data_IF_052484795488
#
_entry.id   IF_052484795488
#
_cell.length_a   1.000
_cell.length_b   1.000
_cell.length_c   1.000
_cell.angle_alpha   90.00
_cell.angle_beta   90.00
_cell.angle_gamma   90.00
#
_symmetry.space_group_name_H-M   'P 1'
#
loop_
_entity.id
_entity.type
_entity.pdbx_description
1 polymer ?
#
# COMPACT_ATOMS: atom_id res chain seq x y z
N UNK A 1 -5.89 19.35 2.06
CA UNK A 1 -6.41 17.96 1.73
C UNK A 1 -7.66 17.66 2.37
N UNK A 2 -8.82 17.25 2.07
CA UNK A 2 -9.93 16.64 3.01
C UNK A 2 -9.41 15.18 3.62
N UNK A 3 -9.76 15.10 4.63
CA UNK A 3 -9.47 13.59 5.19
C UNK A 3 -10.22 12.23 4.26
N UNK A 4 -11.24 12.41 3.99
CA UNK A 4 -11.37 11.43 2.94
C UNK A 4 -10.59 11.45 1.91
N UNK A 5 -10.04 12.39 1.22
CA UNK A 5 -9.27 12.02 -0.07
C UNK A 5 -7.63 11.64 0.86
N UNK A 6 -7.09 11.90 1.69
CA UNK A 6 -5.60 11.76 2.20
C UNK A 6 -6.32 10.10 2.11
N UNK A 7 -7.54 9.19 3.19
CA UNK A 7 -7.74 8.19 3.29
C UNK A 7 -7.81 7.39 2.07
N UNK A 8 -8.50 7.92 0.95
CA UNK A 8 -8.37 7.15 -0.35
C UNK A 8 -7.11 6.80 -0.83
N UNK A 9 -6.72 8.16 -1.18
CA UNK A 9 -5.24 7.51 -1.35
C UNK A 9 -4.16 6.56 -0.94
N UNK A 10 -4.27 6.48 0.89
CA UNK A 10 -3.85 5.79 1.19
C UNK A 10 -4.14 4.26 0.60
N UNK A 11 -5.51 3.92 0.72
CA UNK A 11 -6.33 2.44 0.22
C UNK A 11 -5.59 2.45 -1.32
N UNK A 12 -5.61 3.79 -2.26
CA UNK A 12 -5.11 3.59 -3.50
C UNK A 12 -3.81 2.96 -3.94
N UNK A 13 -2.92 3.52 -3.14
CA UNK A 13 -1.45 3.06 -3.11
C UNK A 13 -1.88 1.72 -2.46
N UNK A 14 -2.19 1.42 -1.30
CA UNK A 14 -2.02 -0.23 -0.89
C UNK A 14 -2.61 -1.19 -2.25
N UNK A 15 -3.77 -0.85 -2.57
CA UNK A 15 -4.70 -1.58 -3.70
C UNK A 15 -3.33 -1.50 -4.78
N UNK A 16 -2.50 -0.34 -5.59
CA UNK A 16 -1.97 -0.91 -6.48
C UNK A 16 -0.79 -1.49 -6.09
N UNK A 17 0.19 -1.31 -4.91
CA UNK A 17 0.96 -2.22 -4.50
C UNK A 17 0.56 -4.19 -4.30
N UNK A 18 -0.96 -3.92 -3.99
CA UNK A 18 -1.13 -5.29 -3.88
C UNK A 18 -1.55 -5.87 -5.54
N UNK A 19 -2.47 -5.25 -6.33
CA UNK A 19 -2.02 -5.98 -7.62
C UNK A 19 -0.80 -5.89 -8.35
N UNK A 20 0.31 -5.15 -7.96
CA UNK A 20 1.30 -5.38 -8.38
C UNK A 20 2.54 -6.40 -8.28
N UNK A 21 2.13 -6.74 -6.23
CA UNK A 21 2.72 -8.16 -6.01
C UNK A 21 1.68 -8.95 -6.82
N UNK A 22 0.66 -9.15 -6.38
CA UNK A 22 0.50 -10.35 -7.78
C UNK A 22 0.30 -10.44 -8.96
N UNK A 23 1.02 -10.06 -9.47
CA UNK A 23 1.42 -9.63 -11.03
C UNK A 23 2.92 -10.10 -10.94
N UNK A 24 3.36 -9.61 -9.90
CA UNK A 24 4.72 -10.05 -9.98
C UNK A 24 4.93 -11.68 -9.07
N UNK A 25 4.37 -12.57 -8.59
CA UNK A 25 4.33 -13.63 -8.24
C UNK A 25 3.59 -14.11 -8.85
N UNK A 26 2.80 -13.84 -10.49
CA UNK A 26 2.28 -14.57 -11.25
C UNK A 26 2.38 -14.51 -12.42
N UNK A 27 3.55 -13.55 -12.65
CA UNK A 27 4.69 -13.92 -13.74
C UNK A 27 5.58 -14.42 -13.94
N UNK A 28 5.96 -15.45 -14.87
CA UNK A 28 7.47 -16.06 -14.38
C UNK A 28 8.41 -15.85 -15.06
N UNK A 29 8.18 -14.53 -15.74
CA UNK A 29 9.44 -13.45 -15.92
C UNK A 29 10.03 -13.16 -15.03
N UNK A 30 9.63 -12.96 -13.63
CA UNK A 30 10.00 -12.07 -12.22
C UNK A 30 9.89 -12.93 -11.52
N UNK A 31 11.24 -13.31 -10.85
CA UNK A 31 11.28 -14.24 -9.49
C UNK A 31 10.66 -13.31 -8.33
N UNK A 32 9.90 -14.87 -7.83
CA UNK A 32 8.65 -14.41 -6.85
C UNK A 32 9.02 -13.54 -5.88
N UNK A 33 10.45 -13.55 -5.32
CA UNK A 33 10.85 -12.76 -4.31
C UNK A 33 10.89 -11.28 -4.82
N UNK A 34 10.63 -10.59 -5.96
CA UNK A 34 10.86 -9.65 -6.62
C UNK A 34 9.09 -9.00 -6.25
N UNK A 35 8.39 -9.65 -6.42
CA UNK A 35 7.13 -9.36 -6.86
C UNK A 35 6.92 -9.10 -5.01
N UNK A 36 7.32 -9.65 -3.87
CA UNK A 36 7.06 -9.94 -2.40
C UNK A 36 7.79 -8.32 -2.05
N UNK A 37 8.99 -8.30 -2.88
CA UNK A 37 9.97 -7.01 -2.74
C UNK A 37 8.91 -5.78 -2.75
N UNK A 38 8.60 -5.44 -3.89
CA UNK A 38 7.87 -4.97 -4.35
C UNK A 38 6.72 -4.56 -3.61
N UNK A 39 6.07 -5.81 -3.22
CA UNK A 39 4.55 -5.46 -2.38
C UNK A 39 4.67 -4.63 -1.14
N UNK A 40 6.02 -5.52 -0.20
CA UNK A 40 6.54 -5.00 0.89
C UNK A 40 6.86 -3.72 1.03
N UNK A 41 7.55 -2.96 -0.24
CA UNK A 41 7.65 -1.23 -0.21
C UNK A 41 6.23 -0.91 -0.29
N UNK A 42 5.51 -1.15 -1.47
CA UNK A 42 4.01 0.01 -1.51
C UNK A 42 3.29 -0.49 0.18
N UNK A 43 3.34 -1.48 0.98
CA UNK A 43 2.89 -1.69 1.86
C UNK A 43 2.76 -0.55 3.25
N UNK A 44 4.89 -1.04 3.14
CA UNK A 44 5.59 0.43 3.96
C UNK A 44 5.17 2.08 3.59
N UNK A 45 5.42 2.12 2.37
CA UNK A 45 4.86 3.00 1.47
C UNK A 45 3.35 3.75 2.16
N UNK A 46 2.26 2.51 1.90
CA UNK A 46 1.10 3.09 2.42
C UNK A 46 1.35 3.32 3.96
N UNK A 47 1.44 2.11 5.02
CA UNK A 47 1.75 2.87 6.50
C UNK A 47 1.97 4.05 6.68
N UNK A 48 3.62 4.21 6.05
CA UNK A 48 4.01 5.88 6.35
C UNK A 48 3.31 6.93 5.70
N UNK A 49 2.41 6.52 4.57
CA UNK A 49 1.55 7.89 4.44
C UNK A 49 0.12 7.90 5.18
N UNK A 50 -0.02 6.78 5.86
CA UNK A 50 -1.12 6.74 7.04
C UNK A 50 -0.60 7.62 8.23
N UNK A 51 0.74 7.03 8.28
CA UNK A 51 1.48 7.62 9.94
C UNK A 51 1.21 9.63 9.51
N UNK A 52 2.52 10.18 8.66
CA UNK A 52 2.71 11.45 8.00
C UNK A 52 1.27 12.31 8.05
N UNK A 53 0.31 11.66 7.42
CA UNK A 53 -1.09 12.23 7.50
C UNK A 53 -2.18 11.95 8.74
N UNK A 54 -1.59 11.88 9.57
CA UNK A 54 -2.45 11.12 11.19
C UNK A 54 -3.56 10.52 11.26
N UNK A 55 -3.42 9.84 9.57
CA UNK A 55 -5.18 9.25 9.35
C UNK A 55 -5.24 7.91 10.61
N UNK A 56 -4.41 7.94 11.82
CA UNK A 56 -4.54 6.51 12.66
C UNK A 56 -5.82 7.79 13.75
N UNK A 57 -7.03 7.14 12.80
CA UNK A 57 -8.18 7.22 13.54
C UNK A 57 -8.12 6.76 14.57
N UNK A 58 -8.17 7.19 16.02
CA UNK A 58 -8.16 6.48 17.20
C UNK A 58 -9.61 5.62 17.12
N UNK A 59 -9.22 4.18 16.90
CA UNK A 59 -10.66 3.73 16.98
C UNK A 59 -11.32 3.76 18.28
N UNK A 60 -12.61 4.22 18.47
CA UNK A 60 -13.36 4.49 19.67
C UNK A 60 -12.98 5.87 20.25
N UNK A 61 -14.19 6.72 19.33
CA UNK A 61 -14.61 7.78 19.86
C UNK A 61 -16.13 8.10 19.04
#
# INVERSE_FOLDING_TARGET
>A
MPENAKRAIVWLVFAAGLILGIVGWSTPVYSSWTGTIVFLCFLFASIALRILWGLKKKEGE
#
